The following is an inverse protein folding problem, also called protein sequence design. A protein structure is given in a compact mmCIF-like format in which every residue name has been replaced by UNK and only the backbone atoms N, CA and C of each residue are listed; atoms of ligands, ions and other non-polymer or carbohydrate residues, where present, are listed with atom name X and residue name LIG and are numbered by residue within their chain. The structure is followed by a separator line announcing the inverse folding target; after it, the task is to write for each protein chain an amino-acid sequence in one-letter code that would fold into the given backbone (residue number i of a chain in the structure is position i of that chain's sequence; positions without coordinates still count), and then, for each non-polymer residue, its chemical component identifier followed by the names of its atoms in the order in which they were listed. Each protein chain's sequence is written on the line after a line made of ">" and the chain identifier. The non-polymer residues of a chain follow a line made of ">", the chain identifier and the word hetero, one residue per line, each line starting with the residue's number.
data_IF_557754718630
#
_entry.id   IF_557754718630
#
_cell.length_a   1.000
_cell.length_b   1.000
_cell.length_c   1.000
_cell.angle_alpha   90.00
_cell.angle_beta   90.00
_cell.angle_gamma   90.00
#
_symmetry.space_group_name_H-M   'P 1'
#
loop_
_entity.id
_entity.type
_entity.pdbx_description
1 polymer ?
#
# COMPACT_ATOMS: atom_id res chain seq x y z
N UNK A 1 79.69 21.66 -17.35
CA UNK A 1 79.91 21.32 -16.18
C UNK A 1 78.43 23.01 -15.92
N UNK A 2 77.37 22.52 -14.89
CA UNK A 2 76.54 22.68 -14.28
C UNK A 2 75.14 21.96 -13.88
N UNK A 3 74.96 21.73 -13.05
CA UNK A 3 73.55 20.97 -12.93
C UNK A 3 72.65 22.11 -12.21
N UNK A 4 71.44 22.03 -12.36
CA UNK A 4 70.75 22.76 -11.82
C UNK A 4 69.56 22.04 -11.81
N UNK A 5 68.56 22.52 -10.16
CA UNK A 5 67.92 21.15 -9.83
C UNK A 5 66.42 20.85 -10.10
N UNK A 6 65.74 19.81 -9.90
CA UNK A 6 64.63 19.75 -9.89
C UNK A 6 63.50 20.43 -8.72
N UNK A 7 62.27 20.57 -8.80
CA UNK A 7 61.26 21.14 -8.00
C UNK A 7 60.06 20.61 -8.67
N UNK A 8 59.33 20.08 -7.56
CA UNK A 8 58.15 19.33 -7.49
C UNK A 8 57.20 20.45 -6.99
N UNK A 9 55.93 20.08 -7.32
CA UNK A 9 54.89 20.27 -7.25
C UNK A 9 54.12 21.74 -6.48
N UNK A 10 52.99 22.04 -7.07
CA UNK A 10 51.67 22.21 -6.49
C UNK A 10 50.52 22.27 -7.41
N UNK A 11 49.72 20.94 -7.20
CA UNK A 11 48.57 20.73 -7.81
C UNK A 11 47.92 20.78 -6.26
N UNK A 12 47.65 22.38 -6.62
CA UNK A 12 46.61 22.66 -5.36
C UNK A 12 45.21 23.42 -5.53
N UNK A 13 44.22 23.03 -5.20
CA UNK A 13 42.77 23.95 -5.35
C UNK A 13 42.12 24.09 -6.75
N UNK A 14 42.06 22.78 -6.89
CA UNK A 14 40.16 22.61 -7.58
C UNK A 14 39.52 21.84 -6.93
N UNK A 15 39.36 22.09 -5.37
CA UNK A 15 37.69 21.80 -4.86
C UNK A 15 36.56 22.40 -5.48
N UNK A 16 36.73 22.15 -6.60
CA UNK A 16 35.32 21.95 -7.84
C UNK A 16 34.35 21.45 -6.65
N UNK A 17 33.18 21.87 -5.87
CA UNK A 17 31.69 21.52 -6.11
C UNK A 17 31.32 20.18 -6.02
N UNK A 18 31.83 19.53 -4.73
CA UNK A 18 31.84 17.79 -4.79
C UNK A 18 30.14 18.04 -4.15
N UNK A 19 29.55 18.46 -4.94
CA UNK A 19 27.31 18.24 -4.99
C UNK A 19 27.48 17.12 -3.73
N UNK A 20 26.76 17.28 -2.49
CA UNK A 20 26.45 16.29 -1.60
C UNK A 20 25.72 15.78 -2.76
N UNK A 21 26.20 14.57 -3.51
CA UNK A 21 24.95 13.57 -3.97
C UNK A 21 24.70 12.54 -2.55
N UNK A 22 23.59 13.09 -1.96
CA UNK A 22 22.93 12.44 -1.11
C UNK A 22 22.44 10.88 -2.12
N UNK A 23 23.31 9.94 -1.86
CA UNK A 23 22.75 8.83 -2.36
C UNK A 23 20.86 8.48 -2.30
N UNK A 24 20.21 8.93 -3.39
CA UNK A 24 19.20 8.97 -3.85
C UNK A 24 18.57 7.27 -3.32
N UNK A 25 18.63 6.67 -2.13
CA UNK A 25 18.05 5.46 -1.71
C UNK A 25 16.61 5.43 -2.62
N UNK A 26 16.37 5.17 -3.85
CA UNK A 26 15.37 5.06 -3.94
C UNK A 26 14.24 4.54 -3.59
N UNK A 27 12.90 4.45 -3.70
CA UNK A 27 11.58 4.19 -3.03
C UNK A 27 11.55 2.80 -2.18
N UNK A 28 11.71 3.01 -0.48
CA UNK A 28 12.06 1.55 -0.13
C UNK A 28 10.47 0.84 -0.15
N UNK A 29 10.49 -0.21 -0.72
CA UNK A 29 9.41 -1.50 -0.39
C UNK A 29 9.38 -1.85 0.40
N UNK A 30 8.10 -2.27 1.02
CA UNK A 30 7.98 -3.75 1.74
C UNK A 30 6.83 -4.66 1.31
N UNK A 31 6.92 -5.77 1.69
CA UNK A 31 5.45 -6.63 1.25
C UNK A 31 4.42 -6.58 2.30
N UNK A 32 3.12 -6.66 1.77
CA UNK A 32 1.62 -7.02 2.22
C UNK A 32 1.11 -8.45 1.87
N UNK A 33 -0.04 -8.57 2.93
CA UNK A 33 -1.05 -9.49 2.79
C UNK A 33 -2.31 -8.89 2.23
N UNK A 34 -3.11 -9.34 1.36
CA UNK A 34 -4.32 -8.66 0.97
C UNK A 34 -4.90 -10.16 1.22
N UNK A 35 -6.16 -9.96 1.89
CA UNK A 35 -7.09 -11.07 1.67
C UNK A 35 -8.66 -10.73 1.63
N UNK A 36 -9.16 -11.31 0.53
CA UNK A 36 -10.56 -10.89 0.05
C UNK A 36 -11.53 -12.43 0.67
N UNK A 37 -12.16 -12.32 2.02
CA UNK A 37 -13.20 -12.87 2.21
C UNK A 37 -14.87 -12.30 2.07
N UNK A 38 -15.60 -13.53 1.57
CA UNK A 38 -17.59 -13.11 1.48
C UNK A 38 -18.32 -14.03 2.34
N UNK A 39 -18.06 -13.38 3.50
CA UNK A 39 -18.90 -14.21 4.90
C UNK A 39 -20.67 -14.78 4.65
N UNK A 40 -21.36 -14.13 3.22
CA UNK A 40 -21.89 -14.06 2.90
C UNK A 40 -22.46 -15.32 1.86
N UNK A 41 -20.96 -15.91 1.47
CA UNK A 41 -21.21 -17.07 0.78
C UNK A 41 -20.34 -18.35 1.19
N UNK A 42 -20.34 -19.26 0.70
CA UNK A 42 -19.14 -20.11 1.34
C UNK A 42 -18.21 -20.19 0.22
N UNK A 43 -17.66 -19.30 -0.59
CA UNK A 43 -16.35 -18.90 -0.66
C UNK A 43 -15.07 -18.84 -0.28
N UNK A 44 -14.12 -20.04 -0.55
CA UNK A 44 -12.67 -19.96 0.06
C UNK A 44 -11.96 -18.73 -0.25
N UNK A 45 -12.07 -18.00 0.67
CA UNK A 45 -10.68 -16.48 0.68
C UNK A 45 -9.71 -17.03 -0.15
N UNK A 46 -9.54 -15.53 -0.61
CA UNK A 46 -8.27 -15.23 -1.94
C UNK A 46 -7.84 -14.65 -1.42
N UNK A 47 -6.43 -14.73 -1.34
CA UNK A 47 -5.12 -14.33 -1.21
C UNK A 47 -3.95 -13.89 -2.06
N UNK A 48 -3.68 -12.43 -1.91
CA UNK A 48 -2.70 -11.89 -3.05
C UNK A 48 -1.50 -11.01 -2.19
N UNK A 49 -0.36 -11.24 -2.99
CA UNK A 49 0.98 -10.29 -2.05
C UNK A 49 1.11 -9.09 -3.22
N UNK A 50 1.33 -8.44 -2.21
CA UNK A 50 2.46 -6.91 -2.84
C UNK A 50 2.73 -6.35 -2.59
N UNK A 51 3.73 -5.46 -3.19
CA UNK A 51 5.46 -5.07 -2.92
C UNK A 51 4.55 -3.51 -2.76
N UNK A 52 4.69 -2.31 -1.95
CA UNK A 52 4.38 -0.75 -1.77
C UNK A 52 5.38 -0.13 -1.22
N UNK A 53 5.79 0.67 -2.06
CA UNK A 53 6.72 1.98 -1.39
C UNK A 53 5.60 2.30 0.07
N UNK A 54 6.84 2.31 1.10
CA UNK A 54 6.71 3.11 2.19
C UNK A 54 5.56 4.24 1.92
N UNK A 55 4.81 4.19 2.96
CA UNK A 55 4.18 5.50 3.11
C UNK A 55 3.35 5.25 2.23
N UNK A 56 2.88 4.25 1.50
CA UNK A 56 1.93 4.29 0.39
C UNK A 56 0.69 3.97 0.95
N UNK A 57 -0.54 4.43 0.17
CA UNK A 57 -1.61 3.94 0.91
C UNK A 57 -2.32 2.54 -0.14
N UNK A 58 -3.89 2.19 0.64
CA UNK A 58 -4.12 0.73 0.19
C UNK A 58 -4.61 0.77 -0.77
N UNK A 59 -5.27 1.94 -0.90
CA UNK A 59 -5.39 2.06 -2.56
C UNK A 59 -4.86 2.00 -3.75
N UNK A 60 -3.30 2.15 -3.49
CA UNK A 60 -1.91 2.17 -4.15
C UNK A 60 -1.50 0.91 -4.30
N UNK A 61 -1.72 0.22 -3.30
CA UNK A 61 -1.75 -1.59 -3.36
C UNK A 61 -2.47 -2.26 -4.30
N UNK A 62 -3.85 -2.02 -4.26
CA UNK A 62 -5.22 -2.49 -4.95
C UNK A 62 -4.80 -2.72 -5.87
N UNK A 63 -4.66 -0.91 -6.67
CA UNK A 63 -4.04 -0.79 -8.40
C UNK A 63 -3.57 -1.72 -8.46
N UNK A 64 -2.47 -1.79 -7.83
CA UNK A 64 -0.67 -2.59 -8.30
C UNK A 64 -1.38 -4.53 -8.38
N UNK A 65 -2.07 -4.69 -7.80
CA UNK A 65 -3.02 -6.10 -7.66
C UNK A 65 -3.63 -6.18 -8.88
N UNK A 66 -4.26 -4.87 -9.08
CA UNK A 66 -5.40 -5.11 -10.02
C UNK A 66 -4.64 -6.03 -11.34
N UNK A 67 -3.72 -4.67 -11.42
CA UNK A 67 -2.42 -4.51 -12.93
C UNK A 67 -1.89 -6.12 -13.20
N UNK A 68 -1.38 -6.51 -11.80
CA UNK A 68 -0.30 -7.80 -11.69
C UNK A 68 -1.21 -9.12 -11.54
N UNK A 69 -2.23 -9.15 -10.74
CA UNK A 69 -2.60 -10.60 -10.22
C UNK A 69 -4.09 -10.80 -10.95
N UNK A 70 -4.42 -11.44 -12.38
CA UNK A 70 -5.42 -12.12 -12.96
C UNK A 70 -6.42 -12.54 -11.98
N UNK A 71 -7.52 -12.07 -11.88
CA UNK A 71 -8.65 -12.49 -10.60
C UNK A 71 -8.80 -11.50 -9.53
N UNK A 72 -7.49 -10.78 -8.85
CA UNK A 72 -7.89 -9.66 -8.18
C UNK A 72 -9.01 -8.43 -8.91
N UNK A 73 -10.11 -7.68 -8.90
CA UNK A 73 -10.42 -6.72 -9.63
C UNK A 73 -11.17 -5.99 -8.47
N UNK A 74 -11.39 -4.54 -8.39
CA UNK A 74 -12.02 -4.20 -8.05
C UNK A 74 -12.64 -2.50 -8.77
N UNK A 75 -13.52 -1.71 -7.92
CA UNK A 75 -13.92 -0.36 -7.89
C UNK A 75 -14.24 -0.03 -6.85
N UNK A 76 -13.84 1.59 -6.91
CA UNK A 76 -13.97 2.53 -6.49
C UNK A 76 -14.74 3.90 -7.09
N UNK A 77 -15.65 4.32 -6.20
CA UNK A 77 -16.73 5.38 -6.24
C UNK A 77 -15.81 6.53 -5.47
N UNK A 78 -16.39 7.95 -5.96
CA UNK A 78 -15.78 9.04 -4.98
C UNK A 78 -16.77 9.55 -4.40
N UNK A 79 -16.51 9.76 -3.64
CA UNK A 79 -17.56 10.15 -2.61
C UNK A 79 -17.22 11.65 -1.95
N UNK A 80 -18.06 12.26 -1.50
CA UNK A 80 -17.90 13.86 -1.59
C UNK A 80 -17.58 13.92 -0.44
N UNK A 81 -17.85 13.75 0.42
CA UNK A 81 -17.16 13.58 2.06
C UNK A 81 -16.15 12.50 2.47
N UNK A 82 -16.51 11.29 2.07
CA UNK A 82 -14.76 10.10 2.14
C UNK A 82 -14.14 9.79 1.06
N UNK A 83 -14.13 10.38 -0.09
CA UNK A 83 -13.29 10.06 -0.76
C UNK A 83 -13.32 9.07 -1.30
N UNK A 84 -12.53 8.22 -1.90
CA UNK A 84 -12.55 6.94 -2.58
C UNK A 84 -13.29 5.96 -1.43
N UNK A 85 -14.21 5.33 -2.12
CA UNK A 85 -15.14 4.79 -1.30
C UNK A 85 -14.90 2.99 -2.13
N UNK A 86 -14.86 2.10 -1.34
CA UNK A 86 -14.40 0.63 -1.74
C UNK A 86 -15.74 0.42 -2.17
N UNK A 87 -16.13 -0.08 -3.70
CA UNK A 87 -17.83 0.19 -3.98
C UNK A 87 -18.14 -1.57 -4.54
N UNK A 88 -16.89 -1.94 -5.22
CA UNK A 88 -16.61 -3.86 -4.84
C UNK A 88 -15.54 -4.39 -5.00
N UNK A 89 -15.13 -5.47 -5.09
CA UNK A 89 -13.69 -6.38 -4.96
C UNK A 89 -14.59 -8.11 -5.66
N UNK A 90 -13.70 -8.32 -6.80
CA UNK A 90 -14.34 -9.47 -7.20
C UNK A 90 -15.62 -9.98 -7.91
N UNK A 91 -15.87 -8.74 -8.37
CA UNK A 91 -17.32 -8.57 -9.36
C UNK A 91 -18.35 -8.70 -7.94
N UNK A 92 -18.06 -8.54 -6.60
CA UNK A 92 -19.12 -8.57 -5.67
C UNK A 92 -19.33 -7.27 -5.30
N UNK A 93 -20.38 -6.32 -5.50
CA UNK A 93 -20.50 -5.08 -4.96
C UNK A 93 -21.61 -4.90 -3.63
N UNK A 94 -21.35 -4.17 -2.60
CA UNK A 94 -21.95 -3.81 -1.46
C UNK A 94 -23.32 -3.41 -2.20
N UNK A 95 -23.82 -3.05 -1.17
CA UNK A 95 -25.90 -2.60 -1.72
C UNK A 95 -26.24 -2.09 -0.42
N UNK A 96 -26.65 -0.88 -0.37
CA UNK A 96 -27.52 -0.09 0.24
C UNK A 96 -28.59 -0.63 1.30
N UNK A 97 -29.66 -0.96 0.35
CA UNK A 97 -30.88 -1.91 0.35
C UNK A 97 -30.78 -3.48 1.11
N UNK A 98 -29.69 -4.06 0.74
CA UNK A 98 -29.44 -5.41 1.06
C UNK A 98 -28.76 -5.06 2.59
N UNK A 99 -27.96 -3.90 2.87
CA UNK A 99 -27.47 -3.67 4.04
C UNK A 99 -25.98 -4.36 3.88
N UNK A 100 -25.27 -4.15 2.96
CA UNK A 100 -23.95 -5.33 2.52
C UNK A 100 -22.89 -4.49 2.00
N UNK A 101 -21.64 -4.80 2.68
CA UNK A 101 -20.66 -4.03 2.35
C UNK A 101 -19.16 -4.60 2.46
N UNK A 102 -18.69 -3.98 2.03
CA UNK A 102 -16.80 -4.21 2.46
C UNK A 102 -16.26 -3.46 3.47
N UNK A 103 -15.84 -4.65 4.39
CA UNK A 103 -15.30 -4.23 5.27
C UNK A 103 -14.06 -4.37 5.71
N UNK A 104 -12.89 -3.26 6.37
CA UNK A 104 -11.49 -3.14 6.25
C UNK A 104 -10.91 -4.02 7.49
N UNK A 105 -10.00 -4.59 6.97
CA UNK A 105 -9.81 -5.34 8.74
C UNK A 105 -7.83 -5.28 8.48
N UNK A 106 -7.58 -4.86 9.54
CA UNK A 106 -5.93 -5.01 9.85
C UNK A 106 -6.13 -6.75 10.43
N UNK A 107 -5.24 -7.79 9.71
CA UNK A 107 -5.06 -8.91 11.28
C UNK A 107 -3.22 -8.61 11.29
N UNK A 108 -3.56 -8.64 12.98
CA UNK A 108 -2.04 -8.62 13.37
C UNK A 108 -1.93 -9.91 14.72
N UNK A 109 -1.16 -10.61 14.41
CA UNK A 109 -1.13 -11.91 15.34
C UNK A 109 -2.49 -12.82 16.28
N UNK A 110 -3.38 -12.44 15.07
CA UNK A 110 -4.46 -13.50 15.11
C UNK A 110 -5.56 -12.68 15.13
N UNK A 111 -5.59 -11.08 15.86
CA UNK A 111 -6.58 -10.51 16.09
C UNK A 111 -6.91 -9.72 14.31
N UNK A 112 -7.82 -8.91 15.07
CA UNK A 112 -8.62 -8.41 13.84
C UNK A 112 -9.13 -7.30 14.42
N UNK A 113 -8.75 -6.29 13.58
CA UNK A 113 -8.67 -4.78 13.80
C UNK A 113 -9.54 -4.10 12.86
N UNK A 114 -10.84 -3.76 13.03
CA UNK A 114 -11.52 -2.89 12.00
C UNK A 114 -10.80 -1.27 11.53
N UNK A 115 -10.36 -0.85 10.86
CA UNK A 115 -9.75 0.05 9.87
C UNK A 115 -10.49 1.48 10.10
N UNK A 116 -10.66 2.25 11.02
CA UNK A 116 -11.46 3.38 11.02
C UNK A 116 -10.95 4.66 10.05
N UNK A 117 -10.61 4.07 8.88
CA UNK A 117 -10.22 5.07 7.69
C UNK A 117 -10.14 4.06 6.57
N UNK A 118 -10.82 4.63 5.02
CA UNK A 118 -10.98 3.95 3.83
C UNK A 118 -9.36 3.57 3.24
N UNK A 119 -9.65 3.23 2.16
CA UNK A 119 -8.90 2.46 1.22
C UNK A 119 -7.58 3.70 0.45
N UNK A 120 -8.25 5.18 0.85
CA UNK A 120 -7.54 5.99 0.38
C UNK A 120 -6.73 6.96 1.17
N UNK A 121 -6.96 6.20 2.54
CA UNK A 121 -5.74 7.03 3.37
C UNK A 121 -5.32 6.04 4.49
N UNK A 122 -5.75 5.27 4.42
CA UNK A 122 -5.38 3.79 5.27
C UNK A 122 -3.50 3.44 4.71
N UNK A 123 -2.54 3.48 5.46
CA UNK A 123 -0.88 3.30 5.08
C UNK A 123 -0.63 2.08 5.82
N UNK A 124 -0.70 1.09 4.76
CA UNK A 124 -0.24 -0.36 5.11
C UNK A 124 1.05 -0.58 5.74
N UNK A 125 1.42 -1.07 7.40
CA UNK A 125 2.82 -1.62 7.20
C UNK A 125 3.59 -2.76 7.00
N UNK A 126 4.65 -2.91 6.90
CA UNK A 126 5.95 -4.12 6.57
C UNK A 126 4.53 -5.60 7.21
N UNK A 127 4.56 -6.55 6.17
CA UNK A 127 4.24 -7.43 6.87
C UNK A 127 2.56 -7.49 7.13
N UNK A 128 1.88 -6.54 6.93
CA UNK A 128 0.58 -6.33 7.63
C UNK A 128 -0.58 -7.28 6.54
N UNK A 129 -1.17 -8.09 7.22
CA UNK A 129 -2.33 -8.61 6.77
C UNK A 129 -3.57 -7.31 6.92
N UNK A 130 -4.24 -7.50 5.77
CA UNK A 130 -5.24 -6.67 5.00
C UNK A 130 -6.35 -7.90 4.70
N UNK A 131 -7.44 -7.80 5.43
CA UNK A 131 -8.26 -8.22 4.76
C UNK A 131 -9.64 -7.53 4.65
N UNK A 132 -10.46 -7.68 3.39
CA UNK A 132 -11.31 -7.17 2.43
C UNK A 132 -12.45 -8.19 2.80
N UNK A 133 -13.37 -8.01 3.57
CA UNK A 133 -14.91 -9.03 4.03
C UNK A 133 -15.93 -8.27 3.50
N UNK A 134 -16.45 -9.27 3.00
CA UNK A 134 -17.90 -8.63 2.05
C UNK A 134 -18.97 -9.61 3.23
N UNK A 135 -19.38 -8.27 4.08
CA UNK A 135 -20.41 -8.78 4.99
C UNK A 135 -21.60 -7.65 4.95
N UNK A 136 -22.45 -8.34 6.06
CA UNK A 136 -23.44 -7.29 6.43
C UNK A 136 -23.67 -5.87 7.49
N UNK A 137 -24.42 -5.02 7.51
CA UNK A 137 -24.59 -4.02 8.83
C UNK A 137 -26.51 -4.11 9.45
N UNK A 138 -26.23 -4.68 10.78
CA UNK A 138 -27.71 -4.93 11.25
C UNK A 138 -27.32 -4.22 12.60
N UNK A 139 -28.55 -3.15 12.77
CA UNK A 139 -28.24 -2.29 14.13
C UNK A 139 -27.71 -2.60 15.50
N UNK A 140 -27.42 -4.33 15.58
CA UNK A 140 -26.46 -4.68 16.71
C UNK A 140 -25.03 -5.06 16.51
N UNK A 141 -24.58 -4.16 14.98
CA UNK A 141 -23.34 -4.76 14.90
C UNK A 141 -22.73 -3.10 14.94
N UNK A 142 -23.33 -2.29 15.83
CA UNK A 142 -22.78 -0.58 15.76
C UNK A 142 -22.28 -0.49 16.93
N UNK A 143 -21.02 -1.40 17.40
CA UNK A 143 -20.13 -1.12 18.60
C UNK A 143 -18.66 -1.14 18.29
#
# INVERSE_FOLDING_TARGET
>A
MALGPAALLSAGLLLLLAHGAFPDKGPEFHPIRLTVENDLSNLSPESYSCSMVKDGVLLGAMKRLKEAQPGFNFTVTEHPDFGPFLESVNGVAGDEQEHTYWELLSESSGEYTRLDVGVGCYIPKSDEHIILRFNTWTPENHE
#
